data_IF_090558546520
#
_entry.id   IF_090558546520
#
_cell.length_a   1.000
_cell.length_b   1.000
_cell.length_c   1.000
_cell.angle_alpha   90.00
_cell.angle_beta   90.00
_cell.angle_gamma   90.00
#
_symmetry.space_group_name_H-M   'P 1'
#
loop_
_entity.id
_entity.type
_entity.pdbx_description
1 polymer ?
#
# COMPACT_ATOMS: atom_id res chain seq x y z
N UNK A 1 -1.84 11.34 15.05
CA UNK A 1 -1.37 11.33 13.75
C UNK A 1 0.41 10.99 13.74
N UNK A 2 0.78 10.20 12.91
CA UNK A 2 1.88 9.76 12.92
C UNK A 2 3.03 10.19 12.21
N UNK A 3 4.13 10.62 12.70
CA UNK A 3 5.34 11.58 11.88
C UNK A 3 6.42 11.15 12.08
N UNK A 4 7.16 10.56 10.26
CA UNK A 4 8.29 10.01 9.82
C UNK A 4 9.47 11.02 9.43
N UNK A 5 10.47 10.90 10.36
CA UNK A 5 11.29 11.68 10.47
C UNK A 5 12.74 11.25 9.44
N UNK A 6 12.92 11.93 8.29
CA UNK A 6 14.30 11.21 7.04
C UNK A 6 15.28 12.16 7.25
N UNK A 7 16.39 11.48 7.76
CA UNK A 7 17.21 12.54 7.41
C UNK A 7 18.02 12.37 5.99
N UNK A 8 18.31 13.15 5.44
CA UNK A 8 18.95 13.01 4.11
C UNK A 8 20.09 14.06 3.93
N UNK A 9 20.72 14.25 2.87
CA UNK A 9 21.83 15.29 2.79
C UNK A 9 21.13 16.86 2.42
N UNK A 10 21.62 17.68 2.23
CA UNK A 10 20.97 19.12 1.41
C UNK A 10 20.95 19.18 0.36
N UNK A 11 21.68 18.29 -0.22
CA UNK A 11 21.41 17.93 -2.09
C UNK A 11 20.25 17.35 -2.65
N UNK A 12 20.37 16.47 -1.23
CA UNK A 12 18.94 15.14 -1.73
C UNK A 12 17.74 15.76 -1.42
N UNK A 13 17.57 16.33 -0.39
CA UNK A 13 16.59 17.29 -0.13
C UNK A 13 16.39 18.41 -0.80
N UNK A 14 17.16 19.17 -1.74
CA UNK A 14 17.29 20.00 -2.99
C UNK A 14 16.25 19.45 -4.15
N UNK A 15 17.06 18.13 -4.03
CA UNK A 15 16.31 17.45 -5.78
C UNK A 15 14.97 17.21 -5.45
N UNK A 16 14.89 16.27 -4.11
CA UNK A 16 13.38 15.65 -3.76
C UNK A 16 12.25 16.92 -4.03
N UNK A 17 12.34 18.32 -3.24
CA UNK A 17 11.94 19.11 -3.51
C UNK A 17 11.69 19.99 -4.79
N UNK A 18 12.61 19.73 -5.56
CA UNK A 18 12.88 19.75 -7.52
C UNK A 18 11.74 19.05 -8.14
N UNK A 19 11.59 17.18 -7.43
CA UNK A 19 10.50 16.50 -8.20
C UNK A 19 9.51 16.93 -7.67
N UNK A 20 9.18 16.87 -6.23
CA UNK A 20 7.83 17.59 -5.70
C UNK A 20 6.94 18.95 -6.19
N UNK A 21 7.90 19.88 -7.08
CA UNK A 21 7.36 21.12 -7.55
C UNK A 21 6.98 20.34 -9.03
N UNK A 22 7.83 19.42 -9.24
CA UNK A 22 7.54 19.32 -10.99
C UNK A 22 6.71 17.96 -11.02
N UNK A 23 6.47 17.49 -10.07
CA UNK A 23 4.79 16.58 -10.14
C UNK A 23 3.84 17.33 -9.61
N UNK A 24 3.84 18.54 -9.50
CA UNK A 24 3.34 19.05 -8.71
C UNK A 24 2.24 19.13 -7.25
N UNK A 25 3.11 18.74 -6.84
CA UNK A 25 2.62 18.03 -5.45
C UNK A 25 3.73 18.24 -4.04
N UNK A 26 3.03 18.05 -2.80
CA UNK A 26 3.70 18.42 -1.29
C UNK A 26 5.25 17.43 -1.60
N UNK A 27 6.11 17.74 -0.99
CA UNK A 27 7.76 17.15 -0.41
C UNK A 27 7.10 15.73 0.47
N UNK A 28 5.82 15.57 1.51
CA UNK A 28 5.22 14.77 1.84
C UNK A 28 4.51 14.12 1.39
N UNK A 29 3.78 14.16 -0.09
CA UNK A 29 3.07 13.38 -0.57
C UNK A 29 3.82 12.58 -1.72
N UNK A 30 4.85 13.32 -2.84
CA UNK A 30 6.07 12.66 -3.31
C UNK A 30 6.66 11.43 -2.37
N UNK A 31 6.81 11.63 -0.78
CA UNK A 31 7.48 10.58 -0.04
C UNK A 31 6.71 9.23 0.21
N UNK A 32 5.52 10.15 0.32
CA UNK A 32 4.41 9.04 0.57
C UNK A 32 4.07 7.97 -0.41
N UNK A 33 3.94 8.88 -1.90
CA UNK A 33 3.62 7.68 -2.81
C UNK A 33 4.49 7.33 -3.26
N UNK A 34 6.13 7.26 -3.66
CA UNK A 34 7.13 6.53 -3.86
C UNK A 34 7.54 5.68 -2.48
N UNK A 35 7.40 5.75 -1.66
CA UNK A 35 7.58 5.08 -0.70
C UNK A 35 6.25 4.02 0.21
N UNK A 36 5.35 4.15 -0.16
CA UNK A 36 4.30 3.38 0.59
C UNK A 36 4.12 2.59 -0.75
N UNK A 37 3.76 3.41 -1.60
CA UNK A 37 2.98 2.53 -2.51
C UNK A 37 3.53 1.86 -3.54
N UNK A 38 5.06 2.23 -3.62
CA UNK A 38 6.14 0.73 -3.87
C UNK A 38 6.13 -0.17 -3.17
N UNK A 39 5.72 -0.25 -2.27
CA UNK A 39 5.98 -1.15 -0.80
C UNK A 39 5.31 -2.12 -0.83
N UNK A 40 3.83 -1.28 -0.89
CA UNK A 40 2.29 -1.91 -1.40
C UNK A 40 2.53 -2.68 -2.53
N UNK A 41 2.93 -2.37 -3.96
CA UNK A 41 3.06 -3.38 -4.87
C UNK A 41 4.03 -4.60 -5.05
N UNK A 42 5.05 -4.34 -4.24
CA UNK A 42 6.03 -5.44 -4.02
C UNK A 42 5.36 -6.14 -2.78
N UNK A 43 4.77 -6.12 -2.16
CA UNK A 43 3.97 -6.85 -0.80
C UNK A 43 2.63 -7.65 -1.18
N UNK A 44 2.18 -6.77 -2.47
CA UNK A 44 0.87 -7.87 -2.97
C UNK A 44 1.69 -8.48 -4.04
N UNK A 45 2.87 -8.70 -4.84
CA UNK A 45 3.23 -9.25 -5.93
C UNK A 45 3.77 -10.62 -4.69
N UNK A 46 4.53 -10.39 -3.50
CA UNK A 46 4.47 -11.66 -2.78
C UNK A 46 3.76 -12.51 -2.18
N UNK A 47 2.09 -11.75 -1.88
CA UNK A 47 1.32 -12.24 -1.25
C UNK A 47 0.79 -13.13 -2.26
N UNK A 48 0.42 -12.50 -3.52
CA UNK A 48 -0.35 -12.91 -4.74
C UNK A 48 0.06 -13.94 -4.65
N UNK A 49 1.47 -14.59 -5.05
CA UNK A 49 1.77 -15.98 -5.12
C UNK A 49 0.74 -17.18 -3.98
N UNK A 50 1.37 -16.90 -2.94
CA UNK A 50 0.67 -17.65 -1.75
C UNK A 50 -0.97 -17.63 -1.47
N UNK A 51 -1.29 -16.36 -1.78
CA UNK A 51 -2.81 -16.51 -1.68
C UNK A 51 -3.29 -17.46 -3.23
N UNK A 52 -2.89 -17.26 -4.09
CA UNK A 52 -3.25 -17.87 -5.36
C UNK A 52 -2.88 -19.78 -5.05
N UNK A 53 -1.62 -19.43 -4.39
CA UNK A 53 -1.68 -21.32 -4.43
C UNK A 53 -2.50 -21.86 -3.47
N UNK A 54 -3.00 -20.87 -2.09
CA UNK A 54 -3.74 -21.61 -1.28
C UNK A 54 -5.07 -21.79 -1.91
N UNK A 55 -5.53 -21.01 -2.75
CA UNK A 55 -6.62 -20.83 -3.55
C UNK A 55 -7.07 -22.23 -4.33
N UNK A 56 -5.80 -22.68 -4.99
CA UNK A 56 -5.90 -23.95 -6.23
C UNK A 56 -5.82 -25.05 -5.20
N UNK A 57 -5.25 -25.15 -4.22
CA UNK A 57 -5.03 -25.95 -3.16
C UNK A 57 -6.43 -25.90 -2.55
N UNK A 58 -6.63 -25.59 -1.92
CA UNK A 58 -8.82 -25.51 -2.14
C UNK A 58 -9.60 -25.79 -2.87
N UNK A 59 -9.22 -26.37 -3.77
CA UNK A 59 -10.45 -26.37 -4.57
C UNK A 59 -10.74 -25.52 -5.24
N UNK A 60 -10.25 -24.13 -5.11
CA UNK A 60 -10.98 -23.07 -5.89
C UNK A 60 -12.46 -22.60 -5.43
N UNK A 61 -12.21 -23.10 -4.14
CA UNK A 61 -13.52 -22.56 -3.58
C UNK A 61 -13.52 -21.13 -3.73
N UNK A 62 -15.43 -20.82 -4.19
CA UNK A 62 -15.53 -19.50 -3.92
C UNK A 62 -16.22 -19.03 -3.20
N UNK A 63 -16.76 -18.26 -1.85
CA UNK A 63 -17.64 -17.71 -1.59
C UNK A 63 -18.78 -16.79 -2.44
N UNK A 64 -19.99 -17.15 -1.77
CA UNK A 64 -20.62 -15.70 -2.03
C UNK A 64 -20.32 -14.48 -2.11
N UNK A 65 -21.00 -13.38 -2.67
CA UNK A 65 -20.77 -12.16 -2.35
C UNK A 65 -21.51 -11.76 -1.11
N UNK A 66 -22.25 -12.32 -0.66
CA UNK A 66 -23.29 -12.68 0.35
C UNK A 66 -23.27 -12.55 1.98
N UNK A 67 -21.89 -14.00 1.78
CA UNK A 67 -21.15 -14.20 2.87
C UNK A 67 -20.06 -13.64 3.27
N UNK A 68 -19.44 -13.06 2.29
CA UNK A 68 -18.36 -12.08 2.27
C UNK A 68 -18.88 -10.89 3.39
N UNK A 69 -19.88 -10.49 2.54
CA UNK A 69 -20.30 -9.58 3.11
C UNK A 69 -21.07 -9.39 4.63
N UNK A 70 -21.78 -10.50 5.14
CA UNK A 70 -21.65 -10.99 6.48
C UNK A 70 -20.63 -11.14 7.15
N UNK A 71 -20.27 -11.36 6.93
CA UNK A 71 -18.59 -11.59 7.75
C UNK A 71 -17.54 -10.20 7.93
N UNK A 72 -17.42 -9.22 6.87
CA UNK A 72 -16.48 -8.46 6.50
C UNK A 72 -17.08 -7.09 7.27
N UNK A 73 -18.70 -7.18 6.38
CA UNK A 73 -19.33 -5.91 6.58
C UNK A 73 -19.78 -5.98 8.18
N UNK A 74 -19.52 -6.39 9.30
CA UNK A 74 -20.32 -6.47 10.83
C UNK A 74 -18.81 -5.64 11.30
N UNK A 75 -17.07 -6.06 11.18
CA UNK A 75 -16.27 -5.41 11.29
C UNK A 75 -16.18 -4.40 11.91
N UNK A 76 -17.46 -3.18 12.13
CA UNK A 76 -17.54 -1.65 12.38
C UNK A 76 -18.37 -1.76 14.37
N UNK A 77 -18.15 -2.50 14.87
CA UNK A 77 -18.49 -2.15 16.29
C UNK A 77 -17.27 -2.85 16.93
N UNK A 78 -16.19 -1.70 17.54
CA UNK A 78 -16.01 -0.86 18.45
C UNK A 78 -14.47 -0.23 18.36
#
# INVERSE_FOLDING_TARGET
MATINIKVSTAEKKWLQRMANFHGISLSELMKTYSLDQLEDEYDAQIYQTAHQKWLADGKRTVSLQTMLAEFGNSNRH
#
